data_IF_067583404980
#
_entry.id   IF_067583404980
#
_cell.length_a   1.000
_cell.length_b   1.000
_cell.length_c   1.000
_cell.angle_alpha   90.00
_cell.angle_beta   90.00
_cell.angle_gamma   90.00
#
_symmetry.space_group_name_H-M   'P 1'
#
loop_
_entity.id
_entity.type
_entity.pdbx_description
1 polymer ?
#
# COMPACT_ATOMS: atom_id res chain seq x y z
N UNK A 1 23.24 69.04 -22.36
CA UNK A 1 23.46 67.87 -21.27
C UNK A 1 22.38 67.88 -20.12
N UNK A 2 21.70 67.10 -20.43
CA UNK A 2 20.89 66.48 -18.97
C UNK A 2 21.69 65.36 -18.33
N UNK A 3 21.52 65.37 -16.86
CA UNK A 3 22.17 64.54 -16.37
C UNK A 3 21.09 63.69 -15.64
N UNK A 4 20.96 62.35 -16.00
CA UNK A 4 19.71 61.60 -15.22
C UNK A 4 20.25 60.73 -14.33
N UNK A 5 20.65 61.68 -13.15
CA UNK A 5 20.65 60.60 -11.91
C UNK A 5 19.47 59.92 -11.41
N UNK A 6 19.87 59.06 -11.78
CA UNK A 6 18.93 57.68 -11.88
C UNK A 6 19.02 57.21 -10.25
N UNK A 7 18.84 57.21 -9.20
CA UNK A 7 19.00 57.08 -7.63
C UNK A 7 19.60 55.69 -7.67
N UNK A 8 20.71 55.47 -7.20
CA UNK A 8 21.32 53.90 -7.30
C UNK A 8 20.48 53.57 -5.79
N UNK A 9 19.67 53.89 -5.11
CA UNK A 9 19.09 53.13 -3.93
C UNK A 9 17.99 52.94 -4.00
N UNK A 10 17.00 52.73 -5.43
CA UNK A 10 15.29 52.04 -5.66
C UNK A 10 16.12 50.84 -5.98
N UNK A 11 17.21 50.32 -6.77
CA UNK A 11 17.91 49.02 -7.18
C UNK A 11 17.47 48.03 -6.03
N UNK A 12 18.49 48.47 -4.92
CA UNK A 12 18.88 47.96 -3.80
C UNK A 12 17.93 47.52 -2.89
N UNK A 13 16.79 48.60 -2.94
CA UNK A 13 15.56 48.23 -1.65
C UNK A 13 14.61 46.52 -2.45
N UNK A 14 14.26 46.79 -3.87
CA UNK A 14 13.81 45.87 -4.64
C UNK A 14 14.28 44.67 -4.21
N UNK A 15 15.82 44.61 -4.13
CA UNK A 15 16.56 43.28 -4.48
C UNK A 15 16.18 42.46 -2.79
N UNK A 16 16.30 43.38 -1.21
CA UNK A 16 15.77 43.23 -0.04
C UNK A 16 14.46 42.38 -0.12
N UNK A 17 13.78 43.10 -0.85
CA UNK A 17 12.35 42.72 -0.35
C UNK A 17 11.80 41.23 -0.99
N UNK A 18 12.48 41.03 -2.28
CA UNK A 18 12.44 39.54 -2.89
C UNK A 18 13.35 38.81 -1.98
N UNK A 19 14.18 39.03 -1.53
CA UNK A 19 14.75 37.81 -0.85
C UNK A 19 14.44 37.37 0.40
N UNK A 20 13.53 38.68 1.36
CA UNK A 20 13.11 37.94 2.59
C UNK A 20 11.43 37.46 2.44
N UNK A 21 10.65 37.85 1.16
CA UNK A 21 9.63 37.18 0.48
C UNK A 21 10.21 35.27 0.46
N UNK A 22 10.70 34.90 -0.28
CA UNK A 22 11.47 33.77 -0.84
C UNK A 22 11.81 33.11 0.63
N UNK A 23 12.60 33.16 1.54
CA UNK A 23 13.32 33.26 2.70
C UNK A 23 11.90 32.40 4.35
N UNK A 24 10.81 32.79 3.92
CA UNK A 24 9.70 32.99 4.92
C UNK A 24 8.99 31.47 4.54
N UNK A 25 9.08 30.90 3.08
CA UNK A 25 8.06 29.74 3.09
C UNK A 25 9.36 28.57 3.23
N UNK A 26 9.84 28.23 4.14
CA UNK A 26 9.91 26.39 4.57
C UNK A 26 9.23 26.42 5.40
N UNK A 27 8.02 25.68 6.16
CA UNK A 27 7.78 25.74 7.24
C UNK A 27 5.89 24.62 7.34
N UNK A 28 5.39 25.04 6.47
CA UNK A 28 3.98 24.12 6.17
C UNK A 28 3.86 23.57 5.24
N UNK A 29 4.75 23.32 4.47
CA UNK A 29 4.34 22.21 3.05
C UNK A 29 5.62 20.84 3.44
N UNK A 30 5.88 20.77 4.29
CA UNK A 30 6.30 19.00 4.44
C UNK A 30 5.94 18.04 4.74
N UNK A 31 4.36 18.26 5.08
CA UNK A 31 3.49 17.55 6.11
C UNK A 31 2.14 17.26 5.29
N UNK A 32 2.17 18.04 3.75
CA UNK A 32 0.96 17.50 2.96
C UNK A 32 1.35 16.93 1.29
N UNK A 33 2.17 16.15 1.01
CA UNK A 33 2.53 15.36 -0.33
C UNK A 33 2.26 13.97 -0.02
N UNK A 34 1.12 13.96 0.73
CA UNK A 34 0.22 12.84 1.05
C UNK A 34 -1.01 13.27 -0.07
N UNK A 35 -1.42 12.52 -1.30
CA UNK A 35 -2.64 12.91 -1.89
C UNK A 35 -3.67 13.15 -0.65
N UNK A 36 -4.03 14.19 -0.82
CA UNK A 36 -5.45 14.25 -0.13
C UNK A 36 -7.06 13.65 -1.02
N UNK A 37 -7.66 12.94 -1.10
CA UNK A 37 -8.74 12.77 -1.22
C UNK A 37 -9.72 13.02 -2.52
N UNK A 38 -8.84 12.05 -3.63
CA UNK A 38 -9.44 11.49 -4.84
C UNK A 38 -10.51 10.00 -3.69
N UNK A 39 -11.20 9.50 -4.88
CA UNK A 39 -11.78 7.94 -4.15
C UNK A 39 -10.24 7.01 -4.15
N UNK A 40 -9.73 7.38 -2.71
CA UNK A 40 -8.22 7.04 -2.62
C UNK A 40 -8.58 5.76 -2.53
N UNK A 41 -7.82 5.22 -3.44
CA UNK A 41 -7.22 4.06 -3.81
C UNK A 41 -5.63 3.70 -2.97
N UNK A 42 -5.94 2.61 -1.84
CA UNK A 42 -4.57 2.07 -1.53
C UNK A 42 -3.99 0.80 -1.95
N UNK A 43 -2.82 1.00 -2.03
CA UNK A 43 -1.74 0.13 -2.43
C UNK A 43 -1.38 -1.38 -1.53
N UNK A 44 -2.09 -1.88 -0.62
CA UNK A 44 -2.10 -2.89 0.50
C UNK A 44 -1.01 -3.79 0.19
N UNK A 45 0.34 -2.83 0.34
CA UNK A 45 1.50 -3.88 -0.48
C UNK A 45 2.46 -5.04 0.82
N UNK A 46 2.00 -4.43 2.32
CA UNK A 46 2.46 -5.20 3.12
C UNK A 46 1.32 -6.34 3.60
N UNK A 47 0.06 -6.09 3.58
CA UNK A 47 -0.94 -7.19 3.96
C UNK A 47 -2.22 -6.88 3.75
N UNK A 48 -3.52 -7.37 4.13
CA UNK A 48 -4.59 -7.29 3.65
C UNK A 48 -5.18 -8.18 4.72
N UNK A 49 -5.84 -8.06 5.87
CA UNK A 49 -6.64 -8.58 6.99
C UNK A 49 -8.00 -8.05 7.45
N UNK A 50 -8.95 -9.05 6.66
CA UNK A 50 -10.04 -9.01 6.58
C UNK A 50 -10.83 -9.00 8.32
N UNK A 51 -10.35 -9.99 8.77
CA UNK A 51 -10.23 -10.84 9.93
C UNK A 51 -10.16 -9.71 10.85
N UNK A 52 -9.23 -8.54 11.38
CA UNK A 52 -9.21 -7.76 12.16
C UNK A 52 -10.56 -7.00 12.41
N UNK A 53 -11.35 -7.12 12.35
CA UNK A 53 -12.77 -6.61 12.76
C UNK A 53 -13.83 -7.54 12.35
N UNK A 54 -14.00 -9.15 12.51
CA UNK A 54 -15.31 -9.92 11.78
C UNK A 54 -16.21 -8.74 11.53
N UNK A 55 -16.96 -9.04 10.75
CA UNK A 55 -18.18 -8.71 10.04
C UNK A 55 -18.44 -7.02 10.30
N UNK A 56 -17.15 -6.35 10.37
CA UNK A 56 -17.49 -4.79 10.04
C UNK A 56 -17.55 -4.32 8.82
N UNK A 57 -17.52 -5.40 7.74
CA UNK A 57 -17.67 -5.15 6.32
C UNK A 57 -16.02 -3.78 5.85
N UNK A 58 -15.32 -3.79 6.81
CA UNK A 58 -14.29 -2.90 6.33
C UNK A 58 -12.92 -4.52 6.83
N UNK A 59 -11.87 -4.14 5.91
CA UNK A 59 -10.72 -4.80 5.82
C UNK A 59 -9.31 -3.89 6.17
N UNK A 60 -8.65 -4.39 6.90
CA UNK A 60 -7.23 -3.64 6.94
C UNK A 60 -6.16 -3.57 6.46
N UNK A 61 -5.87 -2.71 5.24
CA UNK A 61 -4.88 -2.68 4.19
C UNK A 61 -3.89 -2.23 4.96
N UNK A 62 -2.74 -2.54 4.62
CA UNK A 62 -1.20 -2.35 5.29
C UNK A 62 -0.31 -1.96 4.00
N UNK A 63 -0.41 -0.70 3.91
CA UNK A 63 0.32 -0.12 2.88
C UNK A 63 1.29 -0.10 2.83
N UNK A 64 1.95 0.22 3.80
CA UNK A 64 3.74 0.57 4.17
C UNK A 64 3.96 -0.28 5.67
N UNK A 65 4.89 -0.46 6.15
CA UNK A 65 5.73 -0.93 7.16
C UNK A 65 5.02 -0.52 8.23
N UNK A 66 3.93 -1.02 9.41
CA UNK A 66 3.41 -0.36 10.43
C UNK A 66 2.28 0.45 10.36
N UNK A 67 2.14 1.17 8.90
CA UNK A 67 0.98 1.60 8.20
C UNK A 67 -0.03 1.30 7.38
N UNK A 68 -1.20 1.37 8.57
CA UNK A 68 -2.69 0.81 8.20
C UNK A 68 -3.40 2.02 7.65
N UNK A 69 -4.45 1.21 6.54
CA UNK A 69 -5.75 2.46 6.40
C UNK A 69 -7.22 1.04 6.16
N UNK A 70 -8.42 0.87 6.69
CA UNK A 70 -9.07 0.76 6.95
C UNK A 70 -10.03 1.01 5.24
N UNK A 71 -10.05 0.07 4.74
CA UNK A 71 -11.25 0.12 3.36
C UNK A 71 -12.15 -0.81 3.22
N UNK A 72 -13.06 -0.53 2.73
CA UNK A 72 -14.71 -1.19 2.49
C UNK A 72 -13.93 -2.78 1.55
N UNK A 73 -14.46 -3.85 2.26
CA UNK A 73 -13.96 -5.08 1.47
C UNK A 73 -14.20 -5.14 0.39
N UNK A 74 -15.46 -4.50 -0.22
CA UNK A 74 -16.19 -4.58 -1.26
C UNK A 74 -15.00 -3.86 -2.67
N UNK A 75 -14.12 -3.45 -2.13
CA UNK A 75 -13.54 -2.21 -2.85
C UNK A 75 -12.28 -2.60 -3.18
N UNK A 76 -11.79 -3.84 -3.02
CA UNK A 76 -10.37 -4.40 -2.48
C UNK A 76 -10.16 -5.72 -3.75
N UNK A 77 -9.72 -5.27 -4.60
CA UNK A 77 -9.48 -6.09 -5.92
C UNK A 77 -7.99 -7.23 -5.77
N UNK A 78 -7.76 -8.24 -7.19
CA UNK A 78 -6.77 -9.19 -6.85
C UNK A 78 -5.51 -8.03 -7.29
N UNK A 79 -5.53 -7.14 -7.42
CA UNK A 79 -4.18 -6.59 -7.39
C UNK A 79 -3.88 -6.54 -9.25
N UNK A 80 -4.72 -6.49 -9.83
CA UNK A 80 -5.02 -6.55 -10.98
C UNK A 80 -5.37 -4.80 -11.76
N UNK A 81 -5.66 -4.20 -12.56
CA UNK A 81 -5.97 -3.35 -13.07
C UNK A 81 -7.65 -3.44 -12.46
N UNK A 82 -8.50 -2.30 -11.98
CA UNK A 82 -9.56 -2.82 -11.39
C UNK A 82 -10.29 -2.49 -12.87
N UNK A 83 -10.89 -4.45 -12.93
CA UNK A 83 -12.15 -4.77 -13.72
C UNK A 83 -13.22 -5.08 -12.18
N UNK A 84 -14.63 -4.52 -12.53
CA UNK A 84 -15.87 -4.91 -12.31
C UNK A 84 -16.06 -6.39 -11.72
N UNK A 85 -15.98 -6.13 -10.50
CA UNK A 85 -16.52 -7.50 -10.19
C UNK A 85 -15.08 -8.88 -9.49
N UNK A 86 -13.68 -7.86 -10.35
CA UNK A 86 -12.47 -8.36 -9.53
C UNK A 86 -12.25 -8.42 -7.72
N UNK A 87 -12.39 -9.35 -6.99
CA UNK A 87 -12.18 -9.08 -5.53
C UNK A 87 -10.74 -9.97 -4.86
N UNK A 88 -10.00 -9.31 -4.21
CA UNK A 88 -8.97 -9.75 -3.43
C UNK A 88 -8.91 -10.92 -3.40
N UNK A 89 -10.38 -12.03 -3.10
CA UNK A 89 -9.88 -13.39 -2.85
C UNK A 89 -9.87 -14.27 -4.30
N UNK A 90 -9.69 -13.90 -5.28
CA UNK A 90 -9.43 -14.27 -6.45
C UNK A 90 -7.95 -14.23 -6.81
N UNK A 91 -6.97 -13.51 -6.05
CA UNK A 91 -5.48 -14.20 -5.75
C UNK A 91 -5.00 -15.04 -6.20
N UNK A 92 -3.92 -14.91 -6.93
CA UNK A 92 -3.11 -16.07 -7.31
C UNK A 92 -2.15 -16.09 -6.58
N UNK A 93 -1.56 -17.14 -6.11
CA UNK A 93 0.11 -17.09 -5.25
C UNK A 93 0.92 -18.14 -5.71
N UNK A 94 1.54 -17.92 -6.70
CA UNK A 94 2.58 -18.81 -7.24
C UNK A 94 3.70 -19.58 -6.67
N UNK A 95 4.02 -20.91 -6.27
CA UNK A 95 5.21 -21.09 -5.71
C UNK A 95 5.38 -20.91 -4.38
N UNK A 96 4.11 -21.34 -3.79
CA UNK A 96 4.28 -21.22 -2.36
C UNK A 96 4.51 -22.67 -1.63
N UNK A 97 4.70 -22.86 0.08
CA UNK A 97 4.81 -24.17 0.18
C UNK A 97 3.62 -24.17 1.56
N UNK A 98 3.04 -24.73 2.03
CA UNK A 98 2.05 -24.84 2.81
C UNK A 98 2.83 -25.16 4.05
N UNK A 99 2.40 -24.41 5.08
CA UNK A 99 2.74 -24.25 6.28
C UNK A 99 2.16 -25.44 7.12
N UNK A 100 3.38 -26.36 8.01
CA UNK A 100 3.31 -27.15 8.79
C UNK A 100 2.39 -26.98 10.13
N UNK A 101 1.78 -25.71 9.91
CA UNK A 101 0.90 -25.87 11.02
C UNK A 101 -0.43 -26.97 11.06
N UNK A 102 -0.66 -27.34 12.24
CA UNK A 102 -1.63 -28.32 12.85
C UNK A 102 -2.08 -29.78 12.05
N UNK A 103 -0.71 -30.35 11.52
CA UNK A 103 -0.88 -31.66 11.53
C UNK A 103 -0.99 -32.05 9.96
N UNK A 104 -1.18 -31.02 8.83
CA UNK A 104 -1.25 -30.97 7.64
C UNK A 104 0.28 -31.63 6.89
N UNK A 105 0.45 -32.10 6.35
CA UNK A 105 1.48 -32.61 5.47
C UNK A 105 2.10 -30.73 4.44
N UNK A 106 3.44 -31.00 4.91
CA UNK A 106 3.80 -30.41 3.56
C UNK A 106 4.13 -30.41 2.44
N UNK A 107 3.52 -29.15 1.39
CA UNK A 107 3.42 -29.69 0.22
C UNK A 107 4.20 -27.91 0.09
N UNK A 108 5.01 -28.40 -0.93
CA UNK A 108 5.72 -27.49 -2.17
C UNK A 108 5.48 -27.50 -3.65
N UNK A 109 5.77 -25.85 -4.03
CA UNK A 109 5.15 -25.69 -5.96
C UNK A 109 3.83 -25.14 -5.75
N UNK A 110 3.28 -25.18 -4.48
CA UNK A 110 1.69 -25.30 -4.58
C UNK A 110 1.06 -23.63 -5.09
N UNK A 111 0.24 -23.94 -6.35
CA UNK A 111 -0.42 -22.73 -6.27
C UNK A 111 -1.69 -22.33 -5.61
N UNK A 112 -1.75 -21.21 -4.45
CA UNK A 112 -2.92 -20.59 -4.23
C UNK A 112 -4.16 -19.77 -5.32
N UNK A 113 -5.37 -20.26 -5.13
CA UNK A 113 -6.36 -19.77 -5.99
C UNK A 113 -7.31 -19.00 -5.68
N UNK A 114 -7.24 -18.97 -4.07
CA UNK A 114 -8.58 -18.47 -3.32
C UNK A 114 -7.81 -17.61 -2.29
N UNK A 115 -7.69 -16.62 -1.85
CA UNK A 115 -6.98 -15.50 -0.90
C UNK A 115 -8.32 -15.10 0.39
N UNK A 116 -8.05 -15.57 1.50
CA UNK A 116 -8.66 -14.81 2.87
C UNK A 116 -7.76 -13.82 3.01
N UNK A 117 -6.74 -14.02 3.67
CA UNK A 117 -5.60 -12.67 3.51
C UNK A 117 -4.75 -12.99 3.55
N UNK A 118 -3.65 -12.01 3.16
CA UNK A 118 -2.35 -12.19 3.51
C UNK A 118 -1.48 -11.28 4.20
N UNK A 119 -0.16 -11.15 4.62
CA UNK A 119 0.97 -10.23 5.11
C UNK A 119 2.07 -10.76 4.93
N UNK A 120 3.24 -9.49 4.50
CA UNK A 120 4.62 -9.52 4.33
C UNK A 120 5.01 -9.70 5.21
N UNK A 121 5.66 -11.02 5.40
CA UNK A 121 6.60 -10.82 6.95
C UNK A 121 8.18 -10.70 6.39
N UNK A 122 8.96 -9.78 6.86
CA UNK A 122 10.01 -9.84 6.71
C UNK A 122 10.92 -10.51 8.03
N UNK A 123 11.40 -11.23 7.66
CA UNK A 123 12.38 -11.83 8.68
C UNK A 123 13.73 -12.01 7.87
N UNK A 124 14.89 -11.75 9.12
CA UNK A 124 16.20 -11.25 8.69
C UNK A 124 16.88 -12.58 7.75
N UNK A 125 16.77 -11.89 6.39
CA UNK A 125 17.37 -13.23 5.03
C UNK A 125 15.98 -13.61 4.56
N UNK A 126 15.11 -14.07 5.13
CA UNK A 126 14.20 -14.20 4.12
C UNK A 126 12.86 -13.28 4.05
N UNK A 127 12.82 -12.67 2.54
CA UNK A 127 11.37 -11.86 2.50
C UNK A 127 10.14 -12.48 1.83
N UNK A 128 8.73 -12.95 2.74
CA UNK A 128 7.94 -13.98 2.10
C UNK A 128 7.25 -13.47 2.43
N UNK A 129 5.54 -13.79 2.14
CA UNK A 129 4.59 -13.83 2.21
C UNK A 129 3.47 -14.91 2.40
N UNK A 130 3.14 -14.92 3.82
CA UNK A 130 1.97 -15.63 4.47
C UNK A 130 0.71 -15.22 3.92
N UNK A 131 -0.25 -16.42 3.38
CA UNK A 131 -1.41 -16.66 2.53
C UNK A 131 -2.13 -17.23 3.00
N UNK A 132 -2.93 -17.16 3.86
CA UNK A 132 -4.41 -17.74 4.58
C UNK A 132 -4.84 -18.13 2.84
N UNK A 133 -5.64 -19.24 2.60
CA UNK A 133 -6.17 -19.26 1.35
C UNK A 133 -6.45 -20.94 1.07
N UNK A 134 -7.02 -21.09 -0.11
CA UNK A 134 -7.15 -22.46 -1.12
C UNK A 134 -6.46 -22.87 -1.92
N UNK A 135 -5.61 -23.80 -1.69
CA UNK A 135 -5.36 -23.78 -3.20
C UNK A 135 -5.61 -24.71 -4.40
N UNK A 136 -5.45 -25.04 -5.29
CA UNK A 136 -6.03 -25.81 -6.47
C UNK A 136 -6.07 -27.20 -6.20
N UNK A 137 -7.24 -27.62 -6.32
CA UNK A 137 -7.83 -28.87 -5.97
C UNK A 137 -7.98 -29.09 -4.44
N UNK A 138 -7.69 -28.36 -3.54
CA UNK A 138 -8.22 -28.35 -2.35
C UNK A 138 -9.12 -27.84 -1.91
N UNK A 139 -10.14 -27.94 -0.81
CA UNK A 139 -11.14 -27.66 -0.47
C UNK A 139 -11.40 -26.56 1.03
N UNK A 140 -9.90 -26.84 1.62
CA UNK A 140 -9.50 -26.58 2.81
C UNK A 140 -9.02 -25.53 3.13
N UNK A 141 -8.79 -24.48 4.13
CA UNK A 141 -7.84 -23.04 4.03
C UNK A 141 -7.05 -23.74 4.83
N UNK A 142 -5.45 -23.04 4.03
CA UNK A 142 -4.27 -23.60 5.16
C UNK A 142 -3.81 -22.03 5.19
N UNK A 143 -2.40 -22.07 5.78
CA UNK A 143 -1.49 -21.12 5.45
C UNK A 143 -0.28 -21.31 4.62
N UNK A 144 -0.33 -20.87 3.61
CA UNK A 144 1.15 -20.60 3.10
C UNK A 144 2.31 -19.35 2.67
N UNK A 145 3.16 -20.42 3.07
CA UNK A 145 4.66 -19.28 2.66
C UNK A 145 4.91 -19.47 1.38
N UNK A 146 4.41 -17.83 0.80
CA UNK A 146 4.84 -17.76 -1.08
C UNK A 146 6.16 -17.02 -1.68
N UNK A 147 6.88 -16.71 -2.44
CA UNK A 147 8.16 -16.23 -2.44
C UNK A 147 7.72 -14.77 -2.84
N UNK A 148 7.96 -13.89 -2.52
CA UNK A 148 8.06 -12.37 -2.50
C UNK A 148 8.14 -11.97 -4.25
N UNK A 149 9.00 -12.39 -4.57
CA UNK A 149 9.27 -12.02 -6.10
C UNK A 149 8.46 -12.80 -7.01
N UNK A 150 8.35 -14.49 -6.66
CA UNK A 150 7.19 -14.58 -7.68
C UNK A 150 5.86 -14.39 -7.46
N UNK A 151 5.69 -13.10 -6.85
CA UNK A 151 4.20 -12.50 -6.88
C UNK A 151 4.17 -11.38 -6.15
N UNK A 152 4.50 -10.58 -7.76
CA UNK A 152 4.51 -8.77 -7.37
C UNK A 152 2.96 -8.29 -7.00
N UNK A 153 2.03 -9.27 -7.16
CA UNK A 153 0.65 -8.36 -7.29
C UNK A 153 0.27 -8.12 -5.75
N UNK A 154 -0.36 -7.26 -5.66
CA UNK A 154 -1.46 -6.75 -4.58
C UNK A 154 -2.38 -6.20 -4.32
N UNK A 155 -3.01 -6.20 -3.30
CA UNK A 155 -4.37 -5.28 -3.96
C UNK A 155 -4.55 -4.18 -3.73
N UNK A 156 -5.51 -3.44 -4.45
CA UNK A 156 -5.82 -2.19 -4.25
C UNK A 156 -7.14 -2.08 -3.81
N UNK A 157 -7.20 -1.46 -2.95
CA UNK A 157 -8.90 -0.80 -2.39
C UNK A 157 -8.66 0.36 -2.25
N UNK A 158 -10.29 0.91 -2.46
CA UNK A 158 -10.19 2.12 -2.52
C UNK A 158 -11.41 2.65 -1.20
N UNK A 159 -11.53 4.03 -1.07
CA UNK A 159 -12.37 4.56 0.13
C UNK A 159 -11.74 4.17 1.52
N UNK A 160 -10.19 4.47 1.57
CA UNK A 160 -10.22 3.30 2.64
C UNK A 160 -9.73 4.94 3.64
N UNK A 161 -9.78 5.01 4.96
CA UNK A 161 -9.94 5.72 6.08
C UNK A 161 -8.38 5.26 6.53
N UNK A 162 -7.56 6.43 7.18
CA UNK A 162 -6.46 6.12 8.13
C UNK A 162 -7.62 6.62 9.81
N UNK A 163 -7.60 5.33 10.59
CA UNK A 163 -8.26 5.47 11.91
C UNK A 163 -7.07 5.37 12.85
#
# INVERSE_FOLDING_TARGET
MLTARVSMLGVYVACVITLVTFSAQPAQARNSLVPRGGPDRRHCSYGLNPDWQPGSGFIQCEWAEGQTSFCAESTCNSGSTPVDGDSYKNMHWQDCRRNLANGVGQESHVQVVSTQDYNVAMDPGYEHILVHGTQQGDSETHEYICGLEKNPLRSFCAGCEDR
#
